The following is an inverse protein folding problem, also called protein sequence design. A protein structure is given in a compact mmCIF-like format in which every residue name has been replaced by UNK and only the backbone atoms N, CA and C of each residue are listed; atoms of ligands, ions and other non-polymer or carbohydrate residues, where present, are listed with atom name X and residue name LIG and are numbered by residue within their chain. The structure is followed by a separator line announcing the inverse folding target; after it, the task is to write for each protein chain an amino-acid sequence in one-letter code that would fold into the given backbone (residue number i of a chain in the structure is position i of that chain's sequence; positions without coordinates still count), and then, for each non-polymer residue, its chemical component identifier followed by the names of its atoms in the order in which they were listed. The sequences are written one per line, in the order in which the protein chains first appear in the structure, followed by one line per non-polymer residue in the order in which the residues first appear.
data_IF_756612565609
#
_entry.id   IF_756612565609
#
_cell.length_a   1.000
_cell.length_b   1.000
_cell.length_c   1.000
_cell.angle_alpha   90.00
_cell.angle_beta   90.00
_cell.angle_gamma   90.00
#
_symmetry.space_group_name_H-M   'P 1'
#
loop_
_entity.id
_entity.type
_entity.pdbx_description
1 polymer ?
#
# COMPACT_ATOMS: atom_id res chain seq x y z
N UNK A 1 -26.72 11.45 -1.48
CA UNK A 1 -25.86 11.51 0.06
C UNK A 1 -26.08 12.76 -0.08
N UNK A 2 -26.13 13.09 1.28
CA UNK A 2 -25.05 14.88 1.35
C UNK A 2 -23.39 14.93 1.12
N UNK A 3 -22.46 15.44 0.70
CA UNK A 3 -21.34 15.36 0.56
C UNK A 3 -20.39 14.81 1.76
N UNK A 4 -21.00 15.07 3.24
CA UNK A 4 -20.51 15.37 4.37
C UNK A 4 -20.72 13.47 4.80
N UNK A 5 -22.18 13.26 4.64
CA UNK A 5 -22.33 11.53 4.37
C UNK A 5 -21.90 10.59 3.85
N UNK A 6 -21.53 11.34 2.67
CA UNK A 6 -20.53 10.18 1.60
C UNK A 6 -18.93 10.34 2.10
N UNK A 7 -18.64 11.48 2.70
CA UNK A 7 -17.18 11.08 2.81
C UNK A 7 -17.19 10.52 4.41
N UNK A 8 -18.80 10.43 5.47
CA UNK A 8 -18.31 9.61 6.72
C UNK A 8 -18.43 7.81 6.16
N UNK A 9 -19.43 7.68 5.01
CA UNK A 9 -19.68 6.14 4.76
C UNK A 9 -18.04 6.14 3.83
N UNK A 10 -17.60 6.67 3.40
CA UNK A 10 -16.07 6.12 2.30
C UNK A 10 -15.26 5.63 3.91
N UNK A 11 -15.08 6.32 5.25
CA UNK A 11 -14.22 6.25 5.98
C UNK A 11 -14.73 5.38 7.13
N UNK A 12 -16.05 5.38 6.44
CA UNK A 12 -16.63 3.67 7.61
C UNK A 12 -16.35 2.94 6.57
N UNK A 13 -16.39 2.63 5.24
CA UNK A 13 -15.67 1.16 4.49
C UNK A 13 -14.44 1.50 4.56
N UNK A 14 -13.70 2.14 4.48
CA UNK A 14 -11.80 2.18 4.70
C UNK A 14 -11.60 1.70 6.20
N UNK A 15 -12.34 1.99 7.22
CA UNK A 15 -11.97 1.31 8.89
C UNK A 15 -12.44 -0.23 8.38
N UNK A 16 -13.60 -0.57 8.11
CA UNK A 16 -14.00 -1.41 7.75
C UNK A 16 -13.38 -2.52 6.59
N UNK A 17 -12.14 -2.29 6.04
CA UNK A 17 -11.53 -2.94 5.22
C UNK A 17 -10.25 -2.90 6.25
N UNK A 18 -9.94 -2.15 6.79
CA UNK A 18 -8.57 -2.36 7.69
C UNK A 18 -8.83 -3.34 8.73
N UNK A 19 -10.19 -3.50 9.47
CA UNK A 19 -10.49 -4.78 10.35
C UNK A 19 -10.84 -6.23 9.89
N UNK A 20 -11.23 -6.17 8.09
CA UNK A 20 -11.42 -7.11 7.60
C UNK A 20 -9.82 -7.73 7.12
N UNK A 21 -9.20 -6.76 6.84
CA UNK A 21 -7.23 -7.09 6.38
C UNK A 21 -7.04 -7.66 7.62
N UNK A 22 -7.03 -6.97 9.17
CA UNK A 22 -6.37 -7.39 9.82
C UNK A 22 -7.45 -8.96 10.94
N UNK A 23 -8.19 -9.07 10.48
CA UNK A 23 -9.16 -10.65 10.73
C UNK A 23 -8.35 -11.61 9.42
N UNK A 24 -7.99 -11.37 8.45
CA UNK A 24 -7.48 -11.98 7.34
C UNK A 24 -5.59 -12.45 7.82
N UNK A 25 -4.94 -11.11 8.27
CA UNK A 25 -3.97 -11.60 8.73
C UNK A 25 -3.34 -12.55 10.32
N UNK A 26 -4.66 -12.55 11.04
CA UNK A 26 -4.82 -12.90 12.00
C UNK A 26 -4.94 -14.35 11.80
N UNK A 27 -5.78 -14.90 10.62
CA UNK A 27 -5.99 -16.35 10.51
C UNK A 27 -7.52 -16.56 10.98
N UNK A 28 -8.27 -15.91 11.16
CA UNK A 28 -9.78 -15.55 11.76
C UNK A 28 -10.63 -15.79 9.93
N UNK A 29 -9.95 -14.91 9.32
CA UNK A 29 -10.70 -14.85 8.06
C UNK A 29 -9.83 -15.84 6.80
N UNK A 30 -10.29 -16.34 6.08
CA UNK A 30 -9.47 -17.52 4.88
C UNK A 30 -8.78 -16.25 4.16
N UNK A 31 -7.97 -16.30 3.37
CA UNK A 31 -7.17 -15.12 2.50
C UNK A 31 -7.77 -14.90 1.89
N UNK A 32 -8.39 -15.10 1.02
CA UNK A 32 -9.73 -14.65 -0.12
C UNK A 32 -10.16 -13.18 0.69
N UNK A 33 -10.60 -12.86 2.12
CA UNK A 33 -10.64 -11.78 2.62
C UNK A 33 -10.02 -10.32 2.62
N UNK A 34 -8.53 -10.49 2.18
CA UNK A 34 -7.22 -9.56 1.61
C UNK A 34 -8.41 -9.20 -0.04
N UNK A 35 -9.12 -10.15 -0.95
CA UNK A 35 -10.07 -9.08 -1.44
C UNK A 35 -11.12 -8.64 -1.12
N UNK A 36 -11.79 -8.88 -0.17
CA UNK A 36 -12.52 -8.15 0.35
C UNK A 36 -12.25 -6.84 0.90
N UNK A 37 -11.06 -6.69 1.80
CA UNK A 37 -10.61 -5.41 1.94
C UNK A 37 -9.94 -4.33 1.09
N UNK A 38 -9.74 -5.27 0.19
CA UNK A 38 -9.29 -4.48 -1.25
C UNK A 38 -10.47 -3.93 -2.19
N UNK A 39 -11.72 -4.34 -1.37
CA UNK A 39 -12.97 -4.16 -2.30
C UNK A 39 -13.61 -2.44 -1.55
N UNK A 40 -13.24 -2.77 -0.56
CA UNK A 40 -13.49 -1.45 0.11
C UNK A 40 -12.66 -0.43 0.20
N UNK A 41 -11.28 -0.77 0.09
CA UNK A 41 -10.34 0.56 -0.03
C UNK A 41 -10.32 1.56 -1.26
N UNK A 42 -10.72 0.36 -2.24
CA UNK A 42 -10.25 0.90 -3.26
C UNK A 42 -11.44 1.96 -3.65
N UNK A 43 -12.89 2.12 -3.17
CA UNK A 43 -13.76 3.03 -4.10
C UNK A 43 -13.35 4.26 -2.71
N UNK A 44 -13.06 3.49 -1.55
CA UNK A 44 -12.97 4.49 -0.25
C UNK A 44 -12.38 5.64 -0.99
N UNK A 45 -11.36 4.94 -1.24
CA UNK A 45 -9.97 6.48 -1.62
C UNK A 45 -10.39 7.31 -2.88
N UNK A 46 -11.41 6.50 -4.03
CA UNK A 46 -11.44 6.76 -5.20
C UNK A 46 -12.99 7.94 -5.08
N UNK A 47 -13.56 8.10 -4.03
CA UNK A 47 -14.36 9.21 -3.62
C UNK A 47 -14.09 10.62 -3.65
N UNK A 48 -13.02 10.62 -3.26
CA UNK A 48 -12.28 11.99 -3.27
C UNK A 48 -12.84 12.50 -4.80
N UNK A 49 -12.13 11.68 -6.15
CA UNK A 49 -11.69 11.95 -6.92
C UNK A 49 -13.33 12.13 -7.89
N UNK A 50 -14.64 11.85 -7.49
CA UNK A 50 -15.62 11.48 -8.34
C UNK A 50 -16.63 12.26 -7.91
N UNK A 51 -17.99 12.77 -8.48
CA UNK A 51 -19.22 13.52 -8.70
C UNK A 51 -19.72 12.68 -7.24
N UNK A 52 -20.56 13.34 -6.82
CA UNK A 52 -21.51 12.88 -4.99
C UNK A 52 -22.17 11.62 -5.77
N UNK A 53 -23.03 11.92 -6.63
CA UNK A 53 -24.07 10.93 -7.26
C UNK A 53 -23.38 9.38 -7.29
N UNK A 54 -22.04 9.19 -8.45
CA UNK A 54 -21.65 8.36 -8.89
C UNK A 54 -20.88 8.15 -7.77
N UNK A 55 -19.65 8.60 -6.65
CA UNK A 55 -19.59 7.91 -5.33
C UNK A 55 -20.52 7.49 -4.23
N UNK A 56 -21.46 7.73 -4.51
CA UNK A 56 -22.28 6.95 -3.76
C UNK A 56 -22.87 5.58 -4.41
N UNK A 57 -23.10 5.31 -5.16
CA UNK A 57 -23.81 4.47 -5.92
C UNK A 57 -22.26 3.08 -5.69
N UNK A 58 -21.23 3.76 -6.39
CA UNK A 58 -19.92 3.11 -5.85
C UNK A 58 -19.53 2.45 -4.68
N UNK A 59 -19.59 3.31 -3.52
CA UNK A 59 -19.48 2.89 -2.22
C UNK A 59 -20.50 1.66 -1.87
N UNK A 60 -22.02 1.94 -2.61
CA UNK A 60 -23.26 0.91 -2.06
C UNK A 60 -22.26 -0.65 -2.70
N UNK A 61 -22.37 -0.60 -3.87
CA UNK A 61 -21.81 -1.86 -4.45
C UNK A 61 -20.58 -1.87 -3.85
N UNK A 62 -19.54 -1.13 -3.66
CA UNK A 62 -18.42 -1.94 -2.86
C UNK A 62 -18.67 -2.59 -1.33
N UNK A 63 -19.69 -1.68 -0.66
CA UNK A 63 -20.15 -2.52 0.47
C UNK A 63 -20.66 -3.71 0.36
N UNK A 64 -21.56 -3.70 -0.77
CA UNK A 64 -22.14 -5.50 -1.16
C UNK A 64 -21.50 -6.41 -1.39
N UNK A 65 -20.39 -5.76 -2.38
CA UNK A 65 -19.44 -6.85 -3.22
C UNK A 65 -18.30 -7.21 -1.91
N UNK A 66 -17.53 -6.21 -1.39
CA UNK A 66 -16.73 -7.06 -0.30
C UNK A 66 -17.48 -7.58 0.96
N UNK A 67 -18.71 -7.32 1.27
CA UNK A 67 -19.74 -8.23 2.37
C UNK A 67 -19.99 -9.54 1.86
N UNK A 68 -20.21 -9.98 0.21
CA UNK A 68 -19.96 -11.00 -0.55
C UNK A 68 -19.03 -11.72 -0.44
N UNK A 69 -17.48 -11.06 -0.53
CA UNK A 69 -16.45 -11.62 -0.40
C UNK A 69 -16.23 -11.92 1.07
N UNK A 70 -16.44 -11.18 1.86
CA UNK A 70 -16.39 -11.31 3.39
C UNK A 70 -16.90 -12.72 3.35
N UNK A 71 -18.18 -12.62 3.28
CA UNK A 71 -18.81 -13.87 4.09
C UNK A 71 -18.06 -15.59 3.02
N UNK A 72 -18.09 -15.40 1.69
CA UNK A 72 -17.50 -15.96 1.07
C UNK A 72 -16.40 -16.56 1.88
N UNK A 73 -14.99 -15.86 2.21
CA UNK A 73 -14.17 -15.90 2.86
C UNK A 73 -14.26 -16.59 3.88
N UNK A 74 -15.35 -16.70 4.68
CA UNK A 74 -15.35 -17.62 5.88
C UNK A 74 -16.12 -19.29 5.68
N UNK A 75 -15.94 -19.17 4.23
CA UNK A 75 -16.24 -20.72 3.85
C UNK A 75 -15.50 -21.52 3.78
N UNK A 76 -15.39 -22.82 4.64
CA UNK A 76 -14.52 -23.50 4.53
C UNK A 76 -13.68 -24.01 3.32
N UNK A 77 -14.35 -24.35 2.00
CA UNK A 77 -13.61 -24.62 0.47
C UNK A 77 -12.34 -23.71 0.46
N UNK A 78 -12.87 -22.09 0.59
CA UNK A 78 -11.67 -20.52 0.41
C UNK A 78 -10.91 -20.58 1.21
N UNK A 79 -11.04 -21.04 3.25
CA UNK A 79 -10.21 -20.73 4.36
C UNK A 79 -9.22 -21.85 4.17
N UNK A 80 -8.96 -22.40 2.86
CA UNK A 80 -7.74 -23.43 2.67
C UNK A 80 -6.87 -22.95 1.85
N UNK A 81 -7.25 -21.74 1.03
CA UNK A 81 -6.11 -21.66 0.09
C UNK A 81 -5.16 -21.28 0.69
N UNK A 82 -3.88 -21.54 0.19
CA UNK A 82 -2.77 -21.17 0.05
C UNK A 82 -2.55 -19.22 0.44
N UNK A 83 -1.81 -18.76 1.01
CA UNK A 83 -1.56 -17.18 0.67
C UNK A 83 -0.64 -17.52 -0.61
N UNK A 84 -0.48 -16.63 -1.56
CA UNK A 84 0.58 -16.85 -2.73
C UNK A 84 1.94 -16.99 -2.36
N UNK A 85 2.66 -17.41 -2.80
CA UNK A 85 4.24 -17.95 -2.25
C UNK A 85 5.19 -17.09 -3.21
N UNK A 86 5.46 -15.73 -2.91
CA UNK A 86 6.15 -14.97 -3.07
C UNK A 86 7.81 -15.50 -3.31
N UNK A 87 8.00 -16.35 -2.17
CA UNK A 87 9.16 -16.70 -2.08
C UNK A 87 10.33 -17.19 -3.14
N UNK A 88 9.31 -17.59 -4.34
CA UNK A 88 9.88 -18.31 -5.79
C UNK A 88 11.26 -17.63 -5.97
N UNK A 89 11.79 -16.23 -5.62
CA UNK A 89 12.12 -15.85 -6.41
C UNK A 89 13.95 -15.87 -5.35
N UNK A 90 13.39 -16.55 -4.39
CA UNK A 90 14.59 -17.29 -3.26
C UNK A 90 15.33 -15.92 -2.75
N UNK A 91 16.59 -15.54 -2.36
CA UNK A 91 17.16 -14.48 -2.32
C UNK A 91 16.57 -13.34 -2.95
N UNK A 92 16.20 -12.92 -4.37
CA UNK A 92 16.23 -12.68 -4.92
C UNK A 92 14.42 -11.57 -4.86
N UNK A 93 14.22 -12.17 -3.82
CA UNK A 93 12.32 -11.97 -3.73
C UNK A 93 12.31 -10.67 -2.91
N UNK A 94 13.06 -10.30 -2.07
CA UNK A 94 13.19 -8.71 -1.26
C UNK A 94 13.49 -7.77 -2.51
N UNK A 95 14.46 -7.83 -3.49
CA UNK A 95 14.68 -6.77 -4.57
C UNK A 95 13.34 -6.54 -5.39
N UNK A 96 13.13 -7.76 -5.89
CA UNK A 96 11.58 -8.27 -6.89
C UNK A 96 10.50 -7.16 -6.37
N UNK A 97 10.36 -7.18 -5.25
CA UNK A 97 9.24 -6.67 -4.58
C UNK A 97 9.69 -4.96 -4.46
N UNK A 98 10.62 -4.30 -3.87
CA UNK A 98 11.44 -3.49 -4.11
C UNK A 98 11.48 -2.89 -5.67
N UNK A 99 11.37 -3.56 -6.58
CA UNK A 99 11.27 -3.18 -7.90
C UNK A 99 10.16 -3.12 -8.34
N UNK A 100 8.73 -3.65 -7.80
CA UNK A 100 7.54 -4.07 -8.30
C UNK A 100 6.84 -2.63 -7.38
N UNK A 101 7.25 -2.21 -6.13
CA UNK A 101 6.42 -0.93 -5.54
C UNK A 101 7.25 -0.17 -6.01
N UNK A 102 8.54 0.13 -6.53
CA UNK A 102 9.15 1.47 -6.62
C UNK A 102 8.77 1.66 -8.10
N UNK A 103 8.33 0.65 -9.11
CA UNK A 103 7.78 1.46 -10.48
C UNK A 103 5.97 1.80 -9.93
N UNK A 104 5.47 0.78 -8.99
CA UNK A 104 4.18 1.32 -8.97
C UNK A 104 4.28 3.28 -8.37
N UNK A 105 5.34 3.42 -7.43
CA UNK A 105 5.70 4.85 -6.72
C UNK A 105 5.96 5.73 -7.95
N UNK A 106 6.86 5.32 -8.74
CA UNK A 106 7.59 6.22 -9.88
C UNK A 106 6.11 6.42 -10.93
N UNK A 107 5.12 5.21 -11.48
CA UNK A 107 4.22 5.48 -11.92
C UNK A 107 3.29 6.52 -11.45
N UNK A 108 3.08 6.48 -9.61
CA UNK A 108 2.01 7.34 -9.42
C UNK A 108 2.57 9.22 -9.18
N UNK A 109 3.73 9.44 -9.40
CA UNK A 109 4.45 10.71 -9.27
C UNK A 109 4.71 10.95 -10.37
N UNK A 110 4.64 10.32 -11.97
CA UNK A 110 5.04 10.66 -13.06
C UNK A 110 3.44 11.04 -13.49
N UNK A 111 2.68 10.28 -13.08
CA UNK A 111 1.16 11.01 -13.20
C UNK A 111 0.76 12.15 -12.57
N UNK A 112 1.30 12.50 -11.27
CA UNK A 112 1.13 13.89 -10.69
C UNK A 112 2.19 14.81 -11.51
N UNK A 113 2.96 14.41 -12.38
CA UNK A 113 3.79 15.44 -13.46
C UNK A 113 5.16 15.61 -12.81
N UNK A 114 5.84 16.82 -13.63
CA UNK A 114 7.26 16.67 -13.62
C UNK A 114 8.15 17.19 -12.34
N UNK A 115 7.12 18.24 -11.54
CA UNK A 115 7.32 18.88 -10.06
C UNK A 115 7.23 17.97 -9.38
N UNK A 116 6.68 17.26 -9.59
CA UNK A 116 6.23 16.40 -8.06
C UNK A 116 7.25 15.45 -7.84
N UNK A 117 8.00 14.74 -9.18
CA UNK A 117 9.06 13.71 -8.86
C UNK A 117 10.06 14.51 -8.42
N UNK A 118 10.56 16.10 -8.89
CA UNK A 118 11.00 16.24 -8.37
C UNK A 118 11.49 16.96 -6.77
N UNK A 119 10.01 17.40 -6.13
CA UNK A 119 9.82 18.00 -5.01
C UNK A 119 10.12 16.32 -4.39
N UNK A 120 9.54 15.33 -4.66
CA UNK A 120 9.61 14.05 -4.02
C UNK A 120 11.20 13.82 -4.05
N UNK A 121 12.13 13.35 -5.21
CA UNK A 121 13.12 13.21 -4.91
C UNK A 121 14.34 14.06 -3.86
N UNK A 122 13.71 15.04 -3.81
CA UNK A 122 14.30 16.45 -3.16
C UNK A 122 13.96 15.94 -1.69
N UNK A 123 12.66 15.53 -1.10
CA UNK A 123 12.33 14.95 0.04
C UNK A 123 13.32 13.86 -0.01
N UNK A 124 13.21 12.84 -0.12
CA UNK A 124 13.98 11.45 -0.37
C UNK A 124 15.25 11.49 0.06
N UNK A 125 16.25 12.28 -0.78
CA UNK A 125 17.43 13.04 -0.67
C UNK A 125 17.73 13.79 0.54
N UNK A 126 16.68 14.64 1.18
CA UNK A 126 16.95 15.08 2.40
C UNK A 126 17.12 14.02 3.92
N UNK A 127 16.23 13.03 3.35
CA UNK A 127 15.24 11.94 4.48
C UNK A 127 16.44 11.14 4.36
N UNK A 128 17.11 10.52 3.60
CA UNK A 128 17.78 9.40 3.54
C UNK A 128 19.55 9.53 4.56
N UNK A 129 19.74 10.51 4.16
CA UNK A 129 20.71 10.30 5.25
C UNK A 129 20.68 10.14 6.85
N UNK A 130 19.38 10.51 6.91
CA UNK A 130 18.49 9.82 8.38
C UNK A 130 18.24 8.60 8.41
N UNK A 131 17.76 8.26 7.35
CA UNK A 131 16.96 6.51 7.33
C UNK A 131 18.10 6.03 7.02
N UNK A 132 19.23 6.22 6.54
CA UNK A 132 20.65 5.28 6.48
C UNK A 132 20.91 4.85 7.53
N UNK A 133 21.44 5.89 8.99
CA UNK A 133 22.03 6.09 9.87
C UNK A 133 21.05 5.06 10.54
N UNK A 134 19.72 5.02 10.90
CA UNK A 134 18.33 4.62 11.30
C UNK A 134 18.92 3.11 10.99
N UNK A 135 18.57 2.69 9.53
CA UNK A 135 18.87 1.29 9.43
C UNK A 135 20.43 0.50 9.71
N UNK A 136 21.21 0.72 9.45
CA UNK A 136 22.26 0.80 10.04
C UNK A 136 22.69 0.44 11.09
N UNK A 137 22.71 0.97 12.15
CA UNK A 137 21.97 1.38 13.41
C UNK A 137 20.87 -0.20 13.87
N UNK A 138 19.78 -0.23 13.34
CA UNK A 138 18.83 -1.00 13.79
C UNK A 138 19.72 -2.99 13.14
N UNK A 139 20.27 -2.83 11.98
CA UNK A 139 21.08 -3.68 11.41
C UNK A 139 22.40 -4.10 12.26
N UNK A 140 22.82 -3.23 12.32
CA UNK A 140 24.20 -3.71 13.63
C UNK A 140 23.86 -4.08 14.80
N UNK A 141 22.89 -3.25 15.52
CA UNK A 141 22.31 -4.22 16.96
C UNK A 141 21.45 -5.33 17.03
N UNK A 142 21.18 -5.84 15.84
CA UNK A 142 20.18 -6.57 15.50
C UNK A 142 18.67 -6.95 16.01
N UNK A 143 18.31 -5.70 15.66
CA UNK A 143 16.76 -5.43 15.91
C UNK A 143 15.98 -5.88 14.29
N UNK A 144 16.62 -6.07 13.71
CA UNK A 144 15.92 -6.41 12.19
C UNK A 144 16.78 -7.16 11.81
N UNK A 145 16.31 -8.38 10.72
CA UNK A 145 17.56 -9.30 9.92
C UNK A 145 16.31 -9.25 8.51
N UNK A 146 16.87 -9.66 7.38
CA UNK A 146 16.54 -10.07 6.10
C UNK A 146 16.58 -10.86 5.10
N UNK A 147 16.17 -12.09 5.47
CA UNK A 147 16.79 -13.68 5.17
C UNK A 147 16.67 -13.71 3.75
N UNK A 148 16.03 -13.16 2.68
CA UNK A 148 15.21 -13.08 1.44
C UNK A 148 15.95 -12.36 0.24
N UNK A 149 17.61 -12.04 0.89
CA UNK A 149 18.27 -10.75 0.28
C UNK A 149 19.15 -11.35 -0.45
N UNK A 150 19.44 -10.63 -1.60
CA UNK A 150 20.78 -11.23 -2.51
C UNK A 150 22.20 -11.16 -2.16
N UNK A 151 22.05 -10.53 -0.64
CA UNK A 151 23.98 -10.44 -0.35
C UNK A 151 24.54 -9.48 -1.02
N UNK A 152 23.88 -8.51 -1.72
CA UNK A 152 25.08 -7.41 -1.96
C UNK A 152 25.33 -6.27 -1.21
N UNK A 153 26.02 -5.62 -0.65
CA UNK A 153 26.15 -4.98 0.38
C UNK A 153 26.71 -3.29 -0.04
N UNK A 154 26.06 -2.19 0.10
CA UNK A 154 26.48 -1.04 -0.18
C UNK A 154 26.39 -0.22 1.19
N UNK A 155 27.78 0.37 1.32
CA UNK A 155 28.31 1.40 2.49
C UNK A 155 27.73 0.72 3.82
N UNK A 156 28.09 -1.05 4.17
CA UNK A 156 27.53 -1.62 5.26
C UNK A 156 26.40 -1.91 5.24
N UNK A 157 25.70 -1.93 4.45
CA UNK A 157 23.99 -2.30 4.90
C UNK A 157 23.56 -3.17 3.07
N UNK A 158 22.66 -3.91 3.16
CA UNK A 158 21.97 -4.81 2.38
C UNK A 158 22.03 -3.62 1.14
N UNK A 159 21.93 -3.67 -0.11
CA UNK A 159 21.75 -2.87 -1.22
C UNK A 159 20.06 -2.42 -1.27
N UNK A 160 19.51 -3.86 -0.55
CA UNK A 160 17.64 -3.82 -0.68
C UNK A 160 17.17 -2.88 0.36
N UNK A 161 17.85 -2.63 1.25
CA UNK A 161 17.58 -1.08 1.88
C UNK A 161 18.06 -0.16 1.37
N UNK A 162 18.59 0.21 1.14
CA UNK A 162 18.96 1.33 -0.19
C UNK A 162 17.86 1.47 -0.87
N UNK A 163 17.42 0.91 -1.30
CA UNK A 163 15.71 0.95 -2.06
C UNK A 163 14.64 1.53 -1.16
N UNK A 164 14.98 0.52 -0.39
CA UNK A 164 13.94 0.55 0.56
C UNK A 164 13.23 2.05 1.06
N UNK A 165 14.59 2.37 1.73
CA UNK A 165 14.99 4.07 1.81
C UNK A 165 14.10 4.98 0.76
N UNK A 166 14.42 5.03 -0.49
CA UNK A 166 13.89 5.82 -1.53
C UNK A 166 12.00 4.90 -2.00
N UNK A 167 12.04 4.20 -2.02
CA UNK A 167 11.18 3.62 -2.67
C UNK A 167 9.62 3.73 -1.74
N UNK A 168 9.88 3.33 -0.32
CA UNK A 168 8.31 3.67 0.64
C UNK A 168 8.24 5.12 0.73
N UNK A 169 9.32 5.67 0.26
CA UNK A 169 8.58 7.58 0.74
C UNK A 169 8.64 8.19 -0.42
N UNK A 170 8.68 7.46 -1.63
CA UNK A 170 8.69 7.95 -3.13
C UNK A 170 6.71 7.15 -3.16
N UNK A 171 6.87 5.78 -2.58
CA UNK A 171 5.15 5.78 -2.72
C UNK A 171 4.37 6.44 -1.85
N UNK A 172 4.43 6.82 -0.58
CA UNK A 172 3.85 7.42 0.19
C UNK A 172 3.42 9.04 -0.78
N UNK A 173 5.08 9.44 -0.80
CA UNK A 173 4.86 10.75 -1.31
C UNK A 173 3.35 10.98 -3.17
N UNK A 174 3.80 9.66 -3.65
CA UNK A 174 3.02 9.11 -5.21
C UNK A 174 1.38 8.97 -5.11
N UNK A 175 1.26 8.83 -3.37
CA UNK A 175 -0.23 8.51 -2.99
C UNK A 175 -0.62 9.92 -2.52
N UNK A 176 0.09 10.21 -1.95
CA UNK A 176 -0.07 11.73 -1.39
C UNK A 176 -0.96 12.58 -2.43
N UNK A 177 0.09 13.01 -3.39
CA UNK A 177 -0.06 13.72 -4.63
C UNK A 177 -1.16 13.03 -5.60
N UNK A 178 -1.72 12.12 -5.29
CA UNK A 178 -3.26 11.15 -6.28
C UNK A 178 -3.78 11.64 -5.46
N UNK A 179 -4.00 11.87 -4.21
CA UNK A 179 -5.21 12.25 -2.96
C UNK A 179 -5.41 13.35 -3.70
N UNK A 180 -4.31 14.48 -3.44
CA UNK A 180 -4.42 16.24 -3.06
C UNK A 180 -4.51 16.66 -4.44
N UNK A 181 -4.63 15.97 -6.02
CA UNK A 181 -4.43 16.65 -7.44
C UNK A 181 -5.38 17.41 -7.64
N UNK A 182 -6.31 17.57 -7.12
CA UNK A 182 -7.65 18.63 -7.08
C UNK A 182 -7.88 19.58 -5.93
N UNK A 183 -6.77 19.88 -5.44
CA UNK A 183 -6.78 21.29 -4.76
C UNK A 183 -6.21 22.07 -5.13
N UNK A 184 -5.14 21.88 -6.20
CA UNK A 184 -4.12 22.72 -6.82
C UNK A 184 -5.13 23.70 -8.28
N UNK A 185 -6.30 22.73 -8.35
CA UNK A 185 -6.61 23.38 -9.95
C UNK A 185 -7.92 23.35 -9.57
N UNK A 186 -7.98 24.37 -8.89
CA UNK A 186 -9.10 25.09 -8.62
C UNK A 186 -9.15 26.50 -8.31
#
# INVERSE_FOLDING_TARGET
MDRGRTRRFAWGLFGLGVVVLWLTVGGLVGPVGGLAAAAYFVPALRVRTESAGRATAELAVAATAGLGLFVVAMFRPLAGLPLPEISVFGPYTYLATEVAFGALAFALLARAGRGELRRAGATIAAIYPLAYVWDWYTLEVGVFAIPLRTGVEFAGIPLEEHLFMVVVPALILGVHETLNEREAGA
#
